data_IF_293899670796
#
_entry.id   IF_293899670796
#
_cell.length_a   1.000
_cell.length_b   1.000
_cell.length_c   1.000
_cell.angle_alpha   90.00
_cell.angle_beta   90.00
_cell.angle_gamma   90.00
#
_symmetry.space_group_name_H-M   'P 1'
#
loop_
_entity.id
_entity.type
_entity.pdbx_description
1 polymer ?
#
# COMPACT_ATOMS: atom_id res chain seq x y z
N UNK A 1 -2.12 -5.22 8.04
CA UNK A 1 -3.05 -4.70 6.91
C UNK A 1 -4.02 -5.93 6.33
N UNK A 2 -5.62 -5.78 6.55
CA UNK A 2 -6.43 -6.67 6.06
C UNK A 2 -7.14 -6.13 4.83
N UNK A 3 -7.73 -7.34 3.86
CA UNK A 3 -8.56 -7.38 2.60
C UNK A 3 -9.90 -7.10 2.89
N UNK A 4 -10.04 -7.45 3.81
CA UNK A 4 -11.64 -7.50 4.30
C UNK A 4 -12.14 -6.40 5.18
N UNK A 5 -13.32 -5.98 4.90
CA UNK A 5 -13.35 -4.66 5.26
C UNK A 5 -13.65 -4.82 6.84
N UNK A 6 -13.13 -4.07 7.55
CA UNK A 6 -13.04 -4.09 9.38
C UNK A 6 -14.73 -4.25 9.72
N UNK A 7 -14.77 -5.27 10.47
CA UNK A 7 -15.71 -5.72 11.63
C UNK A 7 -15.63 -5.51 12.66
N UNK A 8 -16.26 -5.12 13.94
CA UNK A 8 -16.08 -5.32 15.64
C UNK A 8 -15.17 -6.37 16.17
N UNK A 9 -15.96 -7.71 15.68
CA UNK A 9 -15.34 -8.24 15.71
C UNK A 9 -13.58 -8.41 15.40
N UNK A 10 -13.35 -8.04 14.13
CA UNK A 10 -11.77 -7.85 14.23
C UNK A 10 -11.28 -7.26 15.01
N UNK A 11 -11.90 -5.97 15.44
CA UNK A 11 -11.60 -4.65 16.19
C UNK A 11 -11.44 -5.82 17.63
N UNK A 12 -11.96 -5.98 18.31
CA UNK A 12 -12.09 -6.69 19.42
C UNK A 12 -10.60 -7.56 19.47
N UNK A 13 -10.64 -8.57 18.23
CA UNK A 13 -9.36 -9.64 17.83
C UNK A 13 -8.27 -8.52 18.17
N UNK A 14 -8.38 -7.47 17.29
CA UNK A 14 -6.74 -7.10 17.37
C UNK A 14 -6.60 -5.89 18.25
N UNK A 15 -7.67 -5.72 19.63
CA UNK A 15 -7.14 -4.94 20.66
C UNK A 15 -6.87 -6.17 21.74
N UNK A 16 -7.49 -7.70 21.70
CA UNK A 16 -6.76 -8.74 22.57
C UNK A 16 -5.65 -8.88 22.40
N UNK A 17 -5.18 -8.61 21.09
CA UNK A 17 -4.11 -8.64 21.03
C UNK A 17 -2.78 -8.08 21.18
N UNK A 18 -3.44 -6.68 21.62
CA UNK A 18 -2.69 -5.69 21.60
C UNK A 18 -2.08 -4.87 20.65
N UNK A 19 -2.43 -5.02 19.80
CA UNK A 19 -2.69 -4.27 18.76
C UNK A 19 -3.06 -2.81 18.70
N UNK A 20 -2.54 -2.30 17.71
CA UNK A 20 -2.61 -0.29 17.69
C UNK A 20 -3.68 0.10 16.65
N UNK A 21 -4.11 -0.88 15.58
CA UNK A 21 -4.57 -0.01 14.68
C UNK A 21 -5.32 -1.20 13.85
N UNK A 22 -6.53 -1.51 12.90
CA UNK A 22 -6.51 -2.36 11.64
C UNK A 22 -6.52 -1.43 10.42
N UNK A 23 -5.59 -1.79 9.70
CA UNK A 23 -5.78 -1.05 8.07
C UNK A 23 -6.12 -1.51 7.06
N UNK A 24 -7.46 -0.97 6.47
CA UNK A 24 -8.26 -1.62 5.54
C UNK A 24 -7.08 -1.50 4.40
N UNK A 25 -7.00 -2.81 3.21
CA UNK A 25 -6.52 -2.60 1.59
C UNK A 25 -7.04 -3.18 0.37
N UNK A 26 -8.57 -3.36 0.85
CA UNK A 26 -8.94 -3.70 -0.13
C UNK A 26 -10.57 -3.49 -0.80
N UNK A 27 -10.06 -2.18 -0.44
CA UNK A 27 -11.91 -1.66 -1.87
C UNK A 27 -11.67 -0.76 -2.79
N UNK A 28 -12.28 -0.60 -3.67
CA UNK A 28 -12.03 -0.42 -5.24
C UNK A 28 -13.17 1.00 -5.14
N UNK A 29 -12.52 2.01 -6.17
CA UNK A 29 -13.04 3.28 -6.34
C UNK A 29 -12.96 3.96 -6.94
N UNK A 30 -13.61 4.48 -7.93
CA UNK A 30 -12.86 5.10 -9.37
C UNK A 30 -13.41 6.50 -9.74
N UNK A 31 -14.09 7.08 -8.47
CA UNK A 31 -14.67 8.45 -8.82
C UNK A 31 -14.81 8.96 -7.37
N UNK A 32 -14.74 10.33 -7.40
CA UNK A 32 -15.14 11.40 -6.45
C UNK A 32 -16.30 10.85 -5.45
N UNK A 33 -17.43 10.53 -6.05
CA UNK A 33 -18.61 10.61 -5.38
C UNK A 33 -18.21 9.07 -4.20
N UNK A 34 -17.49 7.84 -5.23
CA UNK A 34 -17.07 6.61 -4.17
C UNK A 34 -16.14 6.58 -3.35
N UNK A 35 -15.06 8.27 -3.69
CA UNK A 35 -14.14 7.98 -2.64
C UNK A 35 -14.85 8.90 -1.31
N UNK A 36 -15.83 9.99 -1.37
CA UNK A 36 -16.55 10.39 -0.80
C UNK A 36 -16.99 9.44 0.18
N UNK A 37 -17.76 8.48 -0.46
CA UNK A 37 -18.51 7.11 0.44
C UNK A 37 -17.82 6.70 0.92
N UNK A 38 -16.16 5.96 1.14
CA UNK A 38 -15.78 5.78 1.53
C UNK A 38 -15.04 6.32 2.53
N UNK A 39 -14.68 7.78 2.31
CA UNK A 39 -14.51 8.65 3.90
C UNK A 39 -15.28 8.57 4.73
N UNK A 40 -16.49 8.66 4.38
CA UNK A 40 -17.42 8.34 5.78
C UNK A 40 -17.50 6.99 6.15
N UNK A 41 -17.59 6.20 5.27
CA UNK A 41 -17.58 4.18 5.60
C UNK A 41 -15.97 4.18 6.74
N UNK A 42 -15.24 5.29 6.43
CA UNK A 42 -13.87 5.01 7.21
C UNK A 42 -14.11 5.56 8.81
N UNK A 43 -14.93 6.71 8.83
CA UNK A 43 -15.34 7.60 9.98
C UNK A 43 -16.05 6.67 10.94
N UNK A 44 -16.95 6.07 10.21
CA UNK A 44 -18.20 5.03 10.84
C UNK A 44 -17.43 3.96 11.52
N UNK A 45 -16.12 3.17 11.09
CA UNK A 45 -15.29 2.32 11.09
C UNK A 45 -14.64 2.65 12.26
N UNK A 46 -13.69 3.55 12.17
CA UNK A 46 -13.19 4.76 13.22
C UNK A 46 -13.78 4.46 14.43
N UNK A 47 -14.68 5.41 14.36
CA UNK A 47 -16.10 5.68 15.63
C UNK A 47 -16.10 4.20 16.11
N UNK A 48 -16.68 2.61 15.18
CA UNK A 48 -16.58 1.91 16.07
C UNK A 48 -15.36 1.00 16.72
N UNK A 49 -14.45 1.35 16.41
CA UNK A 49 -13.15 0.96 16.70
C UNK A 49 -12.50 1.80 18.03
N UNK A 50 -12.97 3.20 18.06
CA UNK A 50 -12.82 4.08 18.93
C UNK A 50 -12.59 3.15 20.65
N UNK A 51 -13.99 3.11 21.35
CA UNK A 51 -13.94 2.22 22.41
C UNK A 51 -13.36 1.18 22.93
N UNK A 52 -12.56 0.75 21.80
CA UNK A 52 -11.47 -0.86 21.59
C UNK A 52 -9.64 0.09 21.77
N UNK A 53 -9.24 1.43 21.63
CA UNK A 53 -8.37 2.10 21.54
C UNK A 53 -7.85 1.58 20.27
N UNK A 54 -8.19 1.05 19.20
CA UNK A 54 -7.80 0.58 18.17
C UNK A 54 -8.21 1.95 16.67
N UNK A 55 -7.22 2.15 16.39
CA UNK A 55 -6.31 3.19 15.16
C UNK A 55 -7.58 2.44 14.23
N UNK A 56 -8.41 3.39 12.96
CA UNK A 56 -8.55 2.69 11.88
C UNK A 56 -8.09 3.25 10.60
N UNK A 57 -7.17 2.99 9.89
CA UNK A 57 -6.97 3.81 8.30
C UNK A 57 -7.10 2.59 7.24
N UNK A 58 -6.47 3.29 6.24
CA UNK A 58 -6.59 2.93 5.01
C UNK A 58 -4.85 2.49 4.30
N UNK A 59 -4.84 1.69 2.96
CA UNK A 59 -3.49 0.98 2.87
C UNK A 59 -4.04 1.73 1.14
N UNK A 60 -2.66 2.39 0.64
CA UNK A 60 -2.91 2.60 -0.76
C UNK A 60 -2.13 1.48 -1.67
N UNK A 61 -2.81 1.33 -3.02
CA UNK A 61 -1.78 1.32 -4.17
C UNK A 61 -1.50 2.33 -4.82
N UNK A 62 -0.76 1.74 -6.20
CA UNK A 62 -1.30 2.93 -7.52
C UNK A 62 -2.75 3.76 -7.44
N UNK A 63 -3.66 2.58 -7.86
CA UNK A 63 -4.92 3.32 -8.47
C UNK A 63 -5.86 4.31 -7.63
N UNK A 64 -5.41 4.72 -6.22
CA UNK A 64 -5.73 5.21 -5.35
C UNK A 64 -5.54 7.00 -5.72
N UNK A 65 -4.57 7.01 -6.44
CA UNK A 65 -4.00 8.11 -6.46
C UNK A 65 -4.58 8.26 -8.13
N UNK A 66 -5.38 7.97 -9.11
CA UNK A 66 -5.60 8.18 -10.00
C UNK A 66 -6.74 9.59 -9.86
N UNK A 67 -6.47 10.32 -10.96
CA UNK A 67 -6.83 11.96 -10.50
C UNK A 67 -8.73 12.16 -11.14
N UNK A 68 -9.51 12.21 -10.20
CA UNK A 68 -10.84 12.53 -10.98
C UNK A 68 -11.10 13.88 -10.79
N UNK A 69 -12.17 14.93 -11.25
CA UNK A 69 -12.36 16.05 -11.09
C UNK A 69 -10.77 17.03 -10.78
N UNK A 70 -10.11 17.00 -10.84
CA UNK A 70 -8.83 17.84 -10.63
C UNK A 70 -8.16 17.14 -9.64
N UNK A 71 -8.47 16.12 -8.43
CA UNK A 71 -7.32 15.58 -7.30
C UNK A 71 -7.58 14.49 -7.46
N UNK A 72 -6.33 13.72 -6.89
CA UNK A 72 -6.51 12.36 -6.60
C UNK A 72 -7.62 11.59 -5.62
N UNK A 73 -8.10 10.20 -6.21
CA UNK A 73 -9.18 9.78 -5.12
C UNK A 73 -8.96 9.59 -4.17
N UNK A 74 -7.40 9.35 -3.54
CA UNK A 74 -6.95 9.43 -2.36
C UNK A 74 -7.40 10.49 -1.45
N UNK A 75 -6.76 11.56 -2.05
CA UNK A 75 -7.28 12.92 -1.61
C UNK A 75 -8.74 13.16 -1.17
N UNK A 76 -9.32 13.31 -2.21
CA UNK A 76 -11.00 13.12 -1.50
C UNK A 76 -11.33 12.69 -0.44
N UNK A 77 -11.02 11.25 -0.10
CA UNK A 77 -10.98 10.46 0.85
C UNK A 77 -10.35 10.98 2.18
N UNK A 78 -9.62 11.59 2.15
CA UNK A 78 -8.33 11.79 3.51
C UNK A 78 -9.09 13.28 4.19
N UNK A 79 -9.16 14.10 2.95
CA UNK A 79 -9.86 15.52 2.71
C UNK A 79 -11.46 15.74 3.72
N UNK A 80 -12.02 14.53 3.50
CA UNK A 80 -13.48 14.55 3.55
C UNK A 80 -13.72 13.23 4.59
N UNK A 81 -12.65 12.69 4.95
CA UNK A 81 -12.73 12.02 6.33
C UNK A 81 -11.73 12.58 7.64
N UNK A 82 -12.30 12.68 8.68
CA UNK A 82 -11.91 13.16 10.12
C UNK A 82 -10.84 12.64 10.71
N UNK A 83 -10.85 11.23 10.83
CA UNK A 83 -10.56 9.75 11.71
C UNK A 83 -9.67 8.66 11.06
N UNK A 84 -9.67 8.84 9.82
CA UNK A 84 -9.29 7.99 8.61
C UNK A 84 -7.31 7.85 8.65
N UNK A 85 -6.57 7.19 9.09
CA UNK A 85 -5.57 7.04 9.11
C UNK A 85 -4.63 6.21 7.81
N UNK A 86 -3.56 6.51 7.50
CA UNK A 86 -3.03 6.21 6.67
C UNK A 86 -1.94 4.96 6.80
N UNK A 87 -1.69 3.95 6.14
CA UNK A 87 -0.84 3.46 6.08
C UNK A 87 -0.32 3.87 4.69
N UNK A 88 0.98 4.54 4.57
CA UNK A 88 1.19 5.28 2.98
C UNK A 88 2.25 3.85 2.90
N UNK A 89 1.59 3.39 1.46
CA UNK A 89 2.82 2.62 0.84
C UNK A 89 3.44 3.95 -0.08
N UNK A 90 4.64 4.31 0.45
CA UNK A 90 5.53 5.16 -0.47
C UNK A 90 6.14 4.30 -2.09
N UNK A 91 6.30 3.52 -2.24
CA UNK A 91 6.51 2.80 -3.11
C UNK A 91 5.46 3.02 -4.42
N UNK A 92 4.42 2.66 -4.21
CA UNK A 92 2.74 2.51 -5.03
C UNK A 92 2.97 4.04 -4.59
N UNK A 93 2.75 5.07 -4.38
CA UNK A 93 2.41 6.80 -3.94
C UNK A 93 3.51 6.81 -5.17
N UNK A 94 4.70 6.98 -5.20
CA UNK A 94 6.07 7.39 -6.19
C UNK A 94 5.72 6.84 -7.63
N UNK A 95 5.33 5.39 -7.83
CA UNK A 95 4.94 5.04 -8.79
C UNK A 95 3.78 5.12 -9.58
N UNK A 96 2.96 5.79 -8.96
CA UNK A 96 1.58 6.99 -9.35
C UNK A 96 1.90 8.26 -9.50
N UNK A 97 3.16 8.88 -9.78
CA UNK A 97 3.56 10.11 -9.90
C UNK A 97 3.10 10.66 -8.33
N UNK A 98 2.68 10.10 -7.32
CA UNK A 98 3.01 11.43 -5.82
C UNK A 98 3.80 11.37 -4.70
N UNK A 99 4.68 12.17 -5.19
CA UNK A 99 6.19 12.33 -4.02
C UNK A 99 5.42 12.33 -2.59
N UNK A 100 6.11 10.66 -1.93
CA UNK A 100 5.63 10.58 -0.73
C UNK A 100 5.94 11.62 0.38
N UNK A 101 7.10 12.12 0.48
CA UNK A 101 7.55 13.41 1.76
C UNK A 101 6.47 14.40 1.61
N UNK A 102 5.79 14.71 0.48
CA UNK A 102 5.19 16.18 -0.06
C UNK A 102 3.58 16.21 0.45
N UNK A 103 3.00 14.20 0.45
CA UNK A 103 1.83 13.60 0.48
C UNK A 103 2.02 13.91 2.14
N UNK A 104 2.73 13.26 3.04
CA UNK A 104 3.09 12.85 4.38
C UNK A 104 2.89 14.23 4.51
N UNK A 105 3.70 15.18 4.13
CA UNK A 105 3.49 17.05 4.92
C UNK A 105 2.18 17.44 4.80
N UNK A 106 1.17 17.08 3.95
CA UNK A 106 -0.03 17.71 3.45
C UNK A 106 -1.14 16.86 4.43
N UNK A 107 -1.01 15.48 4.88
CA UNK A 107 -1.26 14.81 5.47
C UNK A 107 -1.03 14.79 6.78
N UNK A 108 0.14 15.82 7.26
CA UNK A 108 0.70 15.31 8.77
C UNK A 108 -0.62 15.07 9.59
N UNK A 109 0.30 14.31 10.93
CA UNK A 109 -0.32 13.40 11.55
C UNK A 109 -1.28 12.31 11.17
N UNK A 110 -1.70 11.89 9.89
CA UNK A 110 -2.63 11.10 9.68
C UNK A 110 -1.79 9.51 9.03
N UNK A 111 -0.68 10.03 8.97
CA UNK A 111 0.49 9.15 8.97
C UNK A 111 0.68 8.22 9.56
N UNK A 112 -0.30 6.65 9.83
CA UNK A 112 0.43 6.03 11.21
C UNK A 112 1.42 5.07 10.79
N UNK A 113 1.50 4.43 9.52
CA UNK A 113 2.53 3.56 9.18
C UNK A 113 3.14 3.91 7.80
N UNK A 114 4.42 3.57 7.29
CA UNK A 114 4.42 3.21 5.92
C UNK A 114 5.00 1.98 5.66
N UNK A 115 4.54 1.49 4.31
CA UNK A 115 5.61 0.59 3.45
C UNK A 115 6.69 1.19 3.25
N UNK A 116 7.34 0.22 3.32
CA UNK A 116 9.09 0.90 2.96
C UNK A 116 9.04 -0.12 1.94
N UNK A 117 9.24 -0.36 0.56
CA UNK A 117 9.10 -0.27 -0.24
C UNK A 117 9.46 0.19 -1.60
N UNK A 118 10.60 -0.57 -2.03
CA UNK A 118 11.50 0.63 -3.04
C UNK A 118 10.45 0.80 -4.49
N UNK A 119 11.16 1.64 -5.23
CA UNK A 119 10.45 2.31 -6.38
C UNK A 119 11.74 2.36 -7.11
N UNK A 120 11.82 1.53 -8.83
CA UNK A 120 12.35 2.49 -9.81
C UNK A 120 12.68 3.23 -11.09
N UNK A 121 10.60 3.49 -10.61
CA UNK A 121 10.22 4.20 -11.97
C UNK A 121 8.95 5.05 -11.57
N UNK A 122 8.29 5.77 -12.13
CA UNK A 122 6.89 6.31 -12.12
C UNK A 122 6.13 6.01 -13.25
N UNK A 123 5.12 4.95 -13.42
CA UNK A 123 4.00 5.16 -14.69
C UNK A 123 3.10 5.82 -14.24
N UNK A 124 2.57 6.17 -13.23
CA UNK A 124 1.44 6.84 -12.98
C UNK A 124 0.40 6.08 -12.38
N UNK A 125 -0.74 6.49 -11.98
CA UNK A 125 -1.82 5.63 -11.45
C UNK A 125 -2.07 4.82 -12.28
N UNK A 126 -2.04 4.70 -13.41
CA UNK A 126 -2.50 3.55 -14.01
C UNK A 126 -3.93 4.01 -14.90
N UNK A 127 -5.22 3.20 -15.13
CA UNK A 127 -5.98 3.32 -16.00
C UNK A 127 -7.23 3.90 -14.52
N UNK A 128 -8.19 4.38 -14.81
CA UNK A 128 -9.13 4.43 -14.03
C UNK A 128 -9.73 3.13 -13.49
N UNK A 129 -9.87 3.17 -11.75
CA UNK A 129 -10.84 1.49 -11.33
C UNK A 129 -11.60 1.30 -12.00
N UNK A 130 -12.13 0.33 -11.53
CA UNK A 130 -13.30 -0.19 -11.90
C UNK A 130 -14.72 0.32 -10.65
N UNK A 131 -15.73 0.68 -10.73
CA UNK A 131 -16.42 0.59 -9.74
C UNK A 131 -16.73 -0.67 -9.14
N UNK A 132 -17.17 -0.89 -7.93
CA UNK A 132 -17.39 -1.91 -7.24
C UNK A 132 -18.59 -2.42 -7.73
N UNK A 133 -19.37 -1.97 -8.38
CA UNK A 133 -20.63 -2.12 -9.40
C UNK A 133 -20.07 -2.36 -10.61
N UNK A 134 -19.12 -2.08 -11.15
CA UNK A 134 -18.72 -2.35 -12.25
C UNK A 134 -18.00 -3.40 -12.41
N UNK A 135 -17.73 -4.40 -11.33
CA UNK A 135 -16.32 -4.90 -10.84
C UNK A 135 -16.89 -6.63 -11.28
N UNK A 136 -18.60 -6.37 -10.80
CA UNK A 136 -19.24 -7.74 -11.09
C UNK A 136 -19.45 -8.05 -12.86
N UNK A 137 -18.74 -7.22 -13.47
CA UNK A 137 -18.97 -7.35 -14.99
C UNK A 137 -17.55 -7.96 -15.35
N UNK A 138 -16.67 -8.58 -14.91
CA UNK A 138 -15.81 -9.50 -15.29
C UNK A 138 -14.39 -8.49 -15.16
N UNK A 139 -13.84 -8.81 -14.49
CA UNK A 139 -11.87 -8.31 -14.62
C UNK A 139 -11.38 -8.81 -15.94
N UNK A 140 -10.89 -7.76 -16.36
CA UNK A 140 -9.50 -8.21 -17.43
C UNK A 140 -8.55 -9.31 -16.85
N UNK A 141 -8.53 -9.47 -15.70
CA UNK A 141 -7.84 -9.97 -14.81
C UNK A 141 -8.62 -11.68 -14.71
N UNK A 142 -7.87 -12.34 -16.00
CA UNK A 142 -8.29 -13.94 -15.65
C UNK A 142 -8.11 -14.59 -14.37
N UNK A 143 -9.33 -14.98 -13.58
CA UNK A 143 -9.64 -15.42 -12.69
C UNK A 143 -8.85 -16.69 -12.47
N UNK A 144 -7.75 -16.92 -12.24
CA UNK A 144 -6.77 -17.49 -12.28
C UNK A 144 -7.24 -19.41 -11.64
N UNK A 145 -8.00 -19.31 -10.58
CA UNK A 145 -9.00 -19.76 -9.84
C UNK A 145 -9.94 -20.49 -10.52
N UNK A 146 -10.37 -19.82 -11.85
CA UNK A 146 -11.65 -20.39 -12.63
C UNK A 146 -10.68 -20.97 -14.06
N UNK A 147 -9.29 -21.01 -13.74
CA UNK A 147 -8.94 -21.99 -15.34
C UNK A 147 -8.96 -23.51 -15.17
N UNK A 148 -8.78 -24.21 -15.79
CA UNK A 148 -7.99 -24.99 -15.92
C UNK A 148 -7.44 -26.05 -15.37
N UNK A 149 -6.81 -26.76 -14.36
CA UNK A 149 -5.73 -26.95 -13.64
C UNK A 149 -4.50 -27.31 -14.32
N UNK A 150 -4.56 -27.19 -15.96
CA UNK A 150 -3.40 -27.62 -16.62
C UNK A 150 -2.79 -26.48 -17.08
N UNK A 151 -4.13 -25.27 -17.44
CA UNK A 151 -3.32 -24.20 -17.37
C UNK A 151 -2.79 -23.10 -16.35
N UNK A 152 -3.41 -22.98 -14.97
CA UNK A 152 -2.98 -22.70 -14.14
C UNK A 152 -1.48 -23.54 -13.61
N UNK A 153 -1.55 -24.46 -14.02
CA UNK A 153 0.12 -25.45 -13.36
C UNK A 153 0.92 -24.64 -14.82
N UNK A 154 0.68 -24.65 -16.24
CA UNK A 154 1.33 -24.06 -16.99
C UNK A 154 1.89 -22.70 -16.49
N UNK A 155 1.04 -21.94 -16.44
CA UNK A 155 1.55 -20.47 -16.03
C UNK A 155 2.34 -20.20 -14.71
N UNK A 156 1.74 -20.66 -13.60
CA UNK A 156 3.00 -21.11 -12.71
C UNK A 156 4.18 -21.54 -12.82
N UNK A 157 4.71 -22.47 -14.04
CA UNK A 157 5.85 -23.06 -14.32
C UNK A 157 6.68 -22.08 -14.98
N UNK A 158 5.58 -21.24 -16.03
CA UNK A 158 6.10 -19.81 -17.01
C UNK A 158 6.69 -18.96 -16.34
N UNK A 159 5.69 -18.51 -15.21
CA UNK A 159 5.93 -17.50 -14.02
C UNK A 159 7.01 -17.82 -12.76
N UNK A 160 7.42 -18.95 -12.51
CA UNK A 160 8.72 -19.30 -11.70
C UNK A 160 9.98 -19.61 -12.86
N UNK A 161 9.81 -19.91 -14.01
CA UNK A 161 11.36 -20.04 -15.03
C UNK A 161 11.55 -18.40 -15.13
N UNK A 162 10.65 -17.86 -15.77
CA UNK A 162 10.94 -15.97 -15.80
C UNK A 162 11.67 -15.81 -14.56
N UNK A 163 11.02 -15.94 -13.71
CA UNK A 163 11.53 -15.43 -12.08
C UNK A 163 12.58 -15.60 -11.52
N UNK A 164 13.08 -16.87 -11.45
CA UNK A 164 14.18 -17.84 -11.35
C UNK A 164 15.28 -17.77 -12.56
N UNK A 165 14.86 -16.94 -13.38
CA UNK A 165 16.08 -16.77 -14.58
C UNK A 165 17.35 -15.41 -13.90
N UNK A 166 18.14 -15.56 -14.27
CA UNK A 166 19.47 -14.74 -14.06
C UNK A 166 19.26 -13.13 -14.17
N UNK A 167 18.27 -12.65 -15.50
CA UNK A 167 17.88 -11.54 -16.11
C UNK A 167 15.86 -11.20 -14.99
N UNK A 168 15.68 -12.12 -14.61
CA UNK A 168 13.97 -12.11 -13.53
C UNK A 168 15.31 -11.79 -12.26
N UNK A 169 16.01 -12.24 -11.71
CA UNK A 169 16.34 -12.08 -10.12
C UNK A 169 17.41 -10.73 -10.10
N UNK A 170 18.51 -10.47 -11.34
CA UNK A 170 18.86 -9.34 -11.77
C UNK A 170 17.95 -7.51 -11.48
N UNK A 171 16.52 -8.23 -12.45
CA UNK A 171 15.44 -7.07 -12.29
C UNK A 171 14.50 -6.88 -10.87
N UNK A 172 14.81 -7.95 -10.03
CA UNK A 172 14.50 -7.84 -8.37
C UNK A 172 15.01 -7.66 -7.37
N UNK A 173 16.41 -7.39 -7.72
CA UNK A 173 17.56 -6.76 -7.45
C UNK A 173 17.37 -4.96 -7.23
N UNK A 174 17.12 -4.72 -8.75
CA UNK A 174 17.08 -3.31 -9.03
C UNK A 174 15.83 -3.19 -8.81
N UNK A 175 14.65 -3.67 -8.86
CA UNK A 175 13.73 -3.25 -8.56
C UNK A 175 12.92 -2.97 -6.96
N UNK A 176 13.52 -4.10 -5.99
CA UNK A 176 13.10 -4.53 -4.84
C UNK A 176 14.03 -4.25 -3.47
N UNK A 177 14.97 -4.01 -3.95
CA UNK A 177 15.95 -3.97 -3.04
C UNK A 177 16.49 -2.42 -2.60
N UNK A 178 16.43 -2.50 -1.04
CA UNK A 178 16.03 -0.89 -0.53
C UNK A 178 17.73 -0.07 -1.28
N UNK A 179 17.35 1.07 -1.42
CA UNK A 179 18.49 1.81 -1.70
C UNK A 179 19.66 1.34 -2.97
N UNK A 180 19.04 0.49 -4.10
CA UNK A 180 19.06 0.10 -5.15
C UNK A 180 19.64 1.13 -6.33
N UNK A 181 20.62 1.15 -6.96
CA UNK A 181 20.79 2.27 -7.70
C UNK A 181 20.07 3.30 -8.56
N UNK A 182 18.91 2.79 -8.98
CA UNK A 182 18.08 2.96 -9.64
C UNK A 182 16.60 3.58 -9.02
N UNK A 183 16.94 3.39 -7.85
CA UNK A 183 15.63 3.65 -6.66
C UNK A 183 15.71 5.30 -7.09
N UNK A 184 14.20 6.08 -7.16
CA UNK A 184 13.29 7.03 -7.24
C UNK A 184 13.22 7.48 -5.79
N UNK A 185 12.90 6.77 -4.50
CA UNK A 185 13.09 6.46 -3.31
C UNK A 185 13.64 7.47 -2.16
N UNK A 186 13.37 8.58 -2.34
CA UNK A 186 14.20 9.71 -1.34
C UNK A 186 13.41 9.23 0.50
N UNK A 187 14.30 8.03 1.24
CA UNK A 187 14.14 7.51 2.63
C UNK A 187 14.27 8.04 3.37
N UNK A 188 15.15 9.09 3.13
CA UNK A 188 15.84 10.08 4.13
C UNK A 188 14.50 11.52 4.72
N UNK A 189 14.69 11.57 3.47
CA UNK A 189 13.42 12.75 2.90
C UNK A 189 12.06 12.38 3.32
N UNK A 190 11.87 11.01 3.21
CA UNK A 190 10.67 10.51 3.74
C UNK A 190 10.47 10.20 5.33
N UNK A 191 11.85 9.66 6.13
CA UNK A 191 11.86 10.00 7.48
C UNK A 191 11.78 11.45 8.07
N UNK A 192 12.41 12.38 7.08
CA UNK A 192 12.16 13.89 7.70
C UNK A 192 11.00 14.83 7.84
N UNK A 193 10.04 14.28 6.84
CA UNK A 193 8.67 14.33 6.99
C UNK A 193 7.33 13.88 7.35
N UNK A 194 8.34 12.87 8.24
CA UNK A 194 7.58 12.29 9.09
C UNK A 194 7.83 12.55 10.55
N UNK A 195 9.05 13.11 10.93
CA UNK A 195 9.69 13.63 12.14
C UNK A 195 9.02 14.55 12.29
N UNK A 196 8.33 15.54 11.73
CA UNK A 196 7.74 16.90 11.69
C UNK A 196 6.14 16.49 11.86
N UNK A 197 5.65 15.01 11.63
CA UNK A 197 4.37 14.43 12.83
C UNK A 197 4.59 14.28 14.73
N UNK A 198 3.29 14.82 15.33
CA UNK A 198 3.15 14.38 16.35
C UNK A 198 3.10 13.03 16.73
N UNK A 199 2.91 12.56 15.67
CA UNK A 199 2.16 10.82 15.56
C UNK A 199 3.51 10.01 14.98
N UNK A 200 3.94 8.91 15.87
CA UNK A 200 5.15 8.19 15.80
C UNK A 200 4.22 7.15 14.24
N UNK A 201 5.46 7.15 12.96
CA UNK A 201 4.65 6.18 12.51
C UNK A 201 5.63 4.61 12.17
N UNK A 202 4.74 3.69 12.24
CA UNK A 202 5.31 2.35 12.00
C UNK A 202 5.60 2.09 10.46
N UNK A 203 7.29 1.40 10.35
CA UNK A 203 8.12 1.32 9.24
C UNK A 203 7.70 -0.32 8.97
N UNK A 204 7.11 -0.52 7.82
CA UNK A 204 7.04 -2.13 7.69
C UNK A 204 7.49 -1.82 6.17
N UNK A 205 8.60 -2.75 6.29
CA UNK A 205 9.63 -3.13 4.68
C UNK A 205 8.35 -4.60 4.48
N UNK A 206 7.64 -4.11 3.28
CA UNK A 206 7.35 -4.94 1.93
C UNK A 206 8.01 -5.03 0.64
N UNK A 207 8.25 -6.42 0.67
CA UNK A 207 9.02 -7.03 -0.45
C UNK A 207 7.88 -8.29 -1.38
N UNK A 208 8.00 -7.92 -2.29
CA UNK A 208 6.71 -8.09 -3.42
C UNK A 208 7.60 -9.85 -3.73
N UNK A 209 8.97 -9.71 -4.51
CA UNK A 209 9.66 -10.22 -4.95
C UNK A 209 11.40 -10.26 -4.61
N UNK A 210 11.67 -11.67 -4.88
CA UNK A 210 13.05 -11.88 -4.20
C UNK A 210 14.03 -12.60 -5.31
N UNK A 211 15.21 -11.82 -5.01
CA UNK A 211 16.71 -12.49 -6.49
C UNK A 211 17.25 -13.04 -5.49
N UNK A 212 17.23 -13.79 -4.25
CA UNK A 212 18.32 -14.72 -2.88
C UNK A 212 16.95 -14.94 -2.35
N UNK A 213 17.16 -15.57 -1.18
CA UNK A 213 16.49 -16.11 -0.11
C UNK A 213 16.05 -15.10 0.82
N UNK A 214 14.73 -15.43 1.28
CA UNK A 214 13.84 -14.60 1.64
C UNK A 214 14.19 -13.69 2.75
N UNK A 215 14.76 -14.68 3.80
CA UNK A 215 15.39 -13.87 5.14
C UNK A 215 16.40 -13.10 5.05
N UNK A 216 17.46 -13.69 4.07
CA UNK A 216 18.49 -12.72 3.56
C UNK A 216 17.82 -11.17 2.60
N UNK A 217 17.33 -11.18 1.75
CA UNK A 217 16.90 -10.00 1.15
C UNK A 217 16.26 -9.08 2.11
N UNK A 218 15.35 -9.58 3.24
CA UNK A 218 14.50 -8.85 3.81
C UNK A 218 15.75 -8.28 5.25
N UNK A 219 16.50 -9.25 5.62
CA UNK A 219 17.89 -9.08 6.46
C UNK A 219 18.76 -7.37 5.94
N UNK A 220 19.12 -8.04 4.63
CA UNK A 220 19.63 -6.59 3.59
C UNK A 220 19.19 -5.35 4.11
N UNK A 221 17.69 -5.42 3.45
CA UNK A 221 16.73 -4.01 3.21
C UNK A 221 16.67 -3.84 4.89
N UNK A 222 16.60 -4.34 5.91
CA UNK A 222 16.43 -3.78 7.46
C UNK A 222 18.15 -3.46 7.48
N UNK A 223 18.69 -3.88 7.11
CA UNK A 223 20.72 -3.72 7.67
C UNK A 223 20.33 -2.49 6.78
N UNK A 224 20.01 -2.01 5.55
CA UNK A 224 20.37 -1.01 5.15
C UNK A 224 19.43 0.35 5.75
N UNK A 225 18.37 0.18 5.69
CA UNK A 225 17.42 0.94 6.87
C UNK A 225 18.38 1.53 8.05
N UNK A 226 18.86 0.85 8.52
CA UNK A 226 19.70 1.10 9.86
C UNK A 226 20.43 2.14 9.89
N UNK A 227 21.20 1.98 8.77
CA UNK A 227 22.35 2.15 8.37
C UNK A 227 22.10 3.33 7.86
N UNK A 228 21.19 3.93 6.63
CA UNK A 228 21.10 5.27 6.31
C UNK A 228 20.25 6.08 6.76
N UNK A 229 19.08 5.17 7.54
CA UNK A 229 17.89 5.95 7.81
C UNK A 229 17.76 6.42 9.55
N UNK A 230 18.86 7.91 10.01
CA UNK A 230 18.75 8.11 11.13
C UNK A 230 17.82 9.28 11.60
#
# INVERSE_FOLDING_TARGET
SIHAKPTEDIVKKMAALGGKAVIWAGTDFCNKEEALALAKELDEMAAMAEPYGIKVGYHNHSKEFFVDEGLPLMEYVLDNSSKCYMQLDCGWAMNAGTYPPSFIRKYKNRILAIHVKENDRVQGPGPRPASAKEATGGSPFVNVKELPLEQRQKMLEEFTARNESPEGKKRFEVQCKLGAPESNMDWQEIKNALDEQDLEAFWVVERENFYDDHDKCLAEDCAWLKEHIQ
#
